data_IF_074904890270
#
_entry.id   IF_074904890270
#
_cell.length_a   1.000
_cell.length_b   1.000
_cell.length_c   1.000
_cell.angle_alpha   90.00
_cell.angle_beta   90.00
_cell.angle_gamma   90.00
#
_symmetry.space_group_name_H-M   'P 1'
#
loop_
_entity.id
_entity.type
_entity.pdbx_description
1 polymer ?
#
# COMPACT_ATOMS: atom_id res chain seq x y z
N UNK A 1 -3.11 -14.18 -0.19
CA UNK A 1 -2.54 -15.92 0.56
C UNK A 1 -1.77 -15.93 1.72
N UNK A 2 -2.47 -16.36 2.81
CA UNK A 2 -1.73 -16.68 4.33
C UNK A 2 -0.43 -17.28 4.07
N UNK A 3 0.33 -16.93 4.62
CA UNK A 3 1.83 -17.06 5.12
C UNK A 3 1.20 -18.51 6.27
N UNK A 4 1.66 -20.00 5.34
CA UNK A 4 1.63 -20.85 6.47
C UNK A 4 1.99 -20.81 7.78
N UNK A 5 1.12 -21.33 8.76
CA UNK A 5 1.01 -20.91 9.96
C UNK A 5 2.53 -21.69 10.30
N UNK A 6 2.51 -23.08 10.08
CA UNK A 6 3.94 -23.12 10.18
C UNK A 6 5.65 -22.31 10.26
N UNK A 7 5.37 -21.36 9.50
CA UNK A 7 6.61 -20.40 9.76
C UNK A 7 6.28 -19.21 11.03
N UNK A 8 5.44 -18.97 11.85
CA UNK A 8 4.92 -18.77 12.78
C UNK A 8 5.45 -19.30 13.67
N UNK A 9 4.90 -20.40 13.99
CA UNK A 9 5.07 -21.34 15.04
C UNK A 9 6.43 -21.76 14.85
N UNK A 10 7.48 -22.02 14.08
CA UNK A 10 8.92 -21.84 14.41
C UNK A 10 9.86 -21.07 15.35
N UNK A 11 8.89 -19.91 15.48
CA UNK A 11 9.42 -18.74 16.23
C UNK A 11 9.22 -18.75 17.23
N UNK A 12 8.33 -19.49 18.30
CA UNK A 12 7.80 -20.10 19.37
C UNK A 12 8.43 -21.06 20.48
N UNK A 13 9.40 -21.67 19.78
CA UNK A 13 9.87 -22.78 20.99
C UNK A 13 10.88 -22.91 21.36
N UNK A 14 10.56 -23.04 23.21
CA UNK A 14 11.30 -22.80 23.87
C UNK A 14 12.75 -23.77 23.95
N UNK A 15 13.71 -23.06 24.74
CA UNK A 15 15.16 -23.47 25.40
C UNK A 15 16.36 -24.34 24.23
N UNK A 16 16.73 -23.53 23.99
CA UNK A 16 18.20 -23.78 23.96
C UNK A 16 19.08 -22.42 23.59
N UNK A 17 20.52 -22.43 23.71
CA UNK A 17 21.41 -20.94 23.39
C UNK A 17 21.38 -20.49 22.15
N UNK A 18 20.82 -21.29 20.96
CA UNK A 18 19.85 -20.86 19.64
C UNK A 18 19.08 -19.76 19.64
N UNK A 19 18.49 -19.80 20.21
CA UNK A 19 16.82 -18.39 21.13
C UNK A 19 17.50 -16.89 20.74
N UNK A 20 18.40 -16.99 21.03
CA UNK A 20 19.03 -15.59 21.33
C UNK A 20 19.50 -14.90 20.02
N UNK A 21 19.48 -16.49 18.79
CA UNK A 21 19.47 -14.88 17.31
C UNK A 21 17.68 -14.90 16.83
N UNK A 22 17.06 -15.89 16.78
CA UNK A 22 15.89 -15.99 16.79
C UNK A 22 14.90 -14.67 17.07
N UNK A 23 15.17 -14.38 18.77
CA UNK A 23 14.68 -12.91 19.06
C UNK A 23 15.38 -11.66 18.26
N UNK A 24 15.73 -11.75 17.11
CA UNK A 24 16.23 -10.79 16.56
C UNK A 24 15.65 -10.67 15.12
N UNK A 25 14.79 -11.29 15.05
CA UNK A 25 14.00 -11.75 13.76
C UNK A 25 12.34 -11.23 13.80
N UNK A 26 11.99 -10.44 13.19
CA UNK A 26 10.52 -9.78 13.67
C UNK A 26 9.99 -10.41 12.29
N UNK A 27 8.42 -10.56 12.62
CA UNK A 27 7.44 -10.56 11.43
C UNK A 27 6.11 -9.88 11.13
N UNK A 28 6.53 -8.78 10.46
CA UNK A 28 5.39 -7.67 10.13
C UNK A 28 4.14 -8.00 9.20
N UNK A 29 2.69 -7.78 9.57
CA UNK A 29 1.67 -8.06 8.51
C UNK A 29 0.54 -7.44 9.22
N UNK A 30 -0.36 -7.03 8.79
CA UNK A 30 -1.66 -6.14 8.00
C UNK A 30 -2.42 -6.92 9.48
N UNK A 31 -2.64 -7.95 9.59
CA UNK A 31 -3.40 -8.83 10.90
C UNK A 31 -2.89 -8.73 12.32
N UNK A 32 -1.17 -8.12 12.24
CA UNK A 32 -1.38 -8.05 13.52
C UNK A 32 -1.84 -6.40 14.53
N UNK A 33 -1.97 -6.53 15.83
CA UNK A 33 -2.51 -5.37 16.66
C UNK A 33 -2.09 -4.47 16.61
N UNK A 34 -2.51 -3.38 16.46
CA UNK A 34 -1.79 -2.13 16.17
C UNK A 34 -0.27 -1.72 17.39
N UNK A 35 -0.48 -2.31 18.46
CA UNK A 35 0.69 -1.88 19.64
C UNK A 35 1.69 -3.25 19.46
N UNK A 36 1.48 -4.35 18.78
CA UNK A 36 2.47 -5.30 18.40
C UNK A 36 3.10 -4.61 17.04
N UNK A 37 2.90 -3.95 16.31
CA UNK A 37 3.05 -3.67 14.87
C UNK A 37 3.93 -2.08 15.10
N UNK A 38 3.98 -1.17 16.15
CA UNK A 38 4.37 -0.14 16.66
C UNK A 38 5.69 -0.36 17.50
N UNK A 39 5.36 -1.72 17.85
CA UNK A 39 6.80 -2.05 18.87
C UNK A 39 7.42 -2.51 18.10
N UNK A 40 7.36 -3.35 16.89
CA UNK A 40 8.18 -4.01 16.01
C UNK A 40 9.14 -3.12 15.09
N UNK A 41 7.98 -2.25 14.44
CA UNK A 41 9.08 -0.64 14.27
C UNK A 41 9.59 -0.21 14.86
N UNK A 42 9.36 0.04 15.78
CA UNK A 42 10.43 0.74 17.36
C UNK A 42 12.17 -0.03 17.33
N UNK A 43 12.25 -1.23 17.51
CA UNK A 43 12.52 -2.36 17.67
C UNK A 43 13.41 -2.52 16.61
N UNK A 44 12.65 -2.24 15.41
CA UNK A 44 13.57 -2.45 14.20
C UNK A 44 14.31 -0.91 14.12
N UNK A 45 13.58 -0.01 14.36
CA UNK A 45 14.49 1.58 14.11
C UNK A 45 15.65 1.55 15.12
N UNK A 46 15.19 0.60 16.60
CA UNK A 46 16.52 1.17 17.23
C UNK A 46 17.44 0.03 17.24
N UNK A 47 17.22 -1.13 16.35
CA UNK A 47 18.43 -1.87 16.12
C UNK A 47 18.26 -3.24 16.57
N UNK A 48 17.40 -3.41 17.29
CA UNK A 48 16.82 -4.74 18.19
C UNK A 48 16.93 -5.71 17.11
N UNK A 49 16.30 -5.59 16.38
CA UNK A 49 16.24 -6.84 15.28
C UNK A 49 16.99 -6.06 14.21
N UNK A 50 17.31 -7.78 13.77
CA UNK A 50 18.54 -7.83 12.78
C UNK A 50 17.85 -8.24 11.13
N UNK A 51 16.76 -8.61 11.17
CA UNK A 51 15.78 -8.76 10.07
C UNK A 51 14.16 -8.90 10.43
N UNK A 52 13.40 -8.07 9.57
CA UNK A 52 12.08 -7.83 9.33
C UNK A 52 11.23 -8.82 8.12
N UNK A 53 10.71 -10.23 8.44
CA UNK A 53 9.64 -10.45 6.75
C UNK A 53 8.42 -10.11 7.02
N UNK A 54 8.34 -9.42 6.04
CA UNK A 54 6.97 -8.39 5.86
C UNK A 54 6.43 -8.75 4.61
N UNK A 55 5.03 -8.96 4.25
CA UNK A 55 4.07 -8.40 3.24
C UNK A 55 4.35 -7.33 2.59
N UNK A 56 3.08 -6.64 2.67
CA UNK A 56 2.91 -5.18 2.07
C UNK A 56 2.97 -4.11 3.14
N UNK A 57 2.71 -4.34 3.96
CA UNK A 57 3.07 -3.54 5.48
C UNK A 57 3.83 -2.47 6.19
N UNK A 58 5.05 -2.62 5.08
CA UNK A 58 6.34 -1.78 5.28
C UNK A 58 6.54 -1.57 4.46
N UNK A 59 5.56 -1.56 2.77
CA UNK A 59 5.91 -1.12 1.74
C UNK A 59 6.17 0.85 1.73
N UNK A 60 4.57 1.17 2.41
CA UNK A 60 4.75 2.73 2.07
C UNK A 60 4.71 3.23 3.55
N UNK A 61 5.77 4.52 3.91
CA UNK A 61 4.96 5.51 4.75
C UNK A 61 5.57 5.87 6.22
N UNK A 62 6.24 4.43 6.60
CA UNK A 62 6.55 4.19 7.95
C UNK A 62 7.82 4.28 8.07
N UNK A 63 8.45 5.27 8.80
CA UNK A 63 10.00 5.55 9.32
C UNK A 63 10.36 4.25 9.67
N UNK A 64 11.20 3.30 9.26
CA UNK A 64 11.82 2.08 10.14
C UNK A 64 13.26 2.55 10.23
N UNK A 65 13.90 3.46 10.08
CA UNK A 65 15.18 3.40 10.43
C UNK A 65 15.99 2.90 9.39
N UNK A 66 17.27 3.13 9.32
CA UNK A 66 17.93 2.21 8.70
C UNK A 66 17.87 0.72 8.26
N UNK A 67 18.14 0.72 7.04
CA UNK A 67 17.50 -0.95 6.62
C UNK A 67 18.82 -1.32 5.35
N UNK A 68 19.48 -2.08 5.56
CA UNK A 68 20.88 -2.28 4.86
C UNK A 68 20.70 -2.93 3.45
N UNK A 69 19.75 -3.72 3.73
CA UNK A 69 19.08 -4.49 2.40
C UNK A 69 17.67 -4.97 1.96
N UNK A 70 17.13 -5.09 1.76
CA UNK A 70 15.73 -5.22 0.91
C UNK A 70 15.93 -6.51 -0.19
N UNK A 71 15.10 -7.55 0.71
CA UNK A 71 14.98 -8.98 -0.21
C UNK A 71 13.77 -8.89 -0.59
N UNK A 72 13.28 -9.30 -1.89
CA UNK A 72 11.89 -9.56 -2.66
C UNK A 72 12.13 -11.03 -2.66
N UNK A 73 11.18 -11.34 -2.17
CA UNK A 73 10.83 -13.50 -3.04
C UNK A 73 9.91 -13.14 -3.80
N UNK A 74 10.19 -13.61 -4.86
CA UNK A 74 9.59 -13.09 -6.06
C UNK A 74 9.18 -11.86 -6.68
N UNK A 75 8.41 -11.74 -7.85
CA UNK A 75 8.41 -10.55 -8.50
C UNK A 75 7.45 -9.57 -7.54
N UNK A 76 8.08 -8.07 -7.69
CA UNK A 76 7.61 -7.25 -6.62
C UNK A 76 6.33 -6.71 -7.70
N UNK A 77 5.99 -7.31 -9.04
CA UNK A 77 5.14 -7.17 -9.93
C UNK A 77 4.98 -5.95 -10.38
N UNK A 78 5.61 -4.81 -9.94
CA UNK A 78 5.71 -3.11 -10.78
C UNK A 78 6.92 -2.74 -10.12
N UNK A 79 7.33 -1.97 -11.81
CA UNK A 79 8.66 -1.32 -11.50
C UNK A 79 8.78 -0.33 -10.15
N UNK A 80 7.65 0.58 -9.78
CA UNK A 80 7.21 1.53 -8.76
C UNK A 80 7.06 0.59 -7.59
N UNK A 81 6.65 -0.76 -7.17
CA UNK A 81 6.87 -1.10 -6.12
C UNK A 81 7.88 -1.81 -5.84
N UNK A 82 8.78 -1.74 -7.06
CA UNK A 82 10.19 -2.76 -6.62
C UNK A 82 10.88 -1.62 -6.11
N UNK A 83 10.82 0.02 -6.67
CA UNK A 83 11.47 0.76 -6.18
C UNK A 83 11.03 1.15 -4.63
N UNK A 84 9.78 1.59 -4.15
CA UNK A 84 9.28 1.96 -3.20
C UNK A 84 9.85 0.74 -2.50
N UNK A 85 9.82 -0.61 -2.45
CA UNK A 85 10.38 -1.67 -1.39
C UNK A 85 12.01 -1.51 -1.44
N UNK A 86 12.84 -1.57 -2.72
CA UNK A 86 14.04 -1.41 -2.11
C UNK A 86 14.58 0.42 -1.72
N UNK A 87 13.96 1.31 -1.73
CA UNK A 87 13.75 2.32 -1.15
C UNK A 87 14.07 2.59 0.44
N UNK A 88 13.53 1.64 1.23
CA UNK A 88 13.63 1.27 1.80
C UNK A 88 14.89 1.36 2.67
N UNK A 89 16.09 0.96 1.82
CA UNK A 89 17.26 0.32 1.99
C UNK A 89 18.03 2.20 1.80
N UNK A 90 19.36 2.25 2.51
CA UNK A 90 20.33 3.68 1.92
C UNK A 90 19.17 4.73 2.30
N UNK A 91 19.29 4.96 3.54
CA UNK A 91 18.71 5.90 4.51
C UNK A 91 19.52 7.26 4.41
N UNK A 92 21.41 6.39 4.50
CA UNK A 92 22.13 7.99 5.11
C UNK A 92 22.75 8.72 3.56
N UNK A 93 22.71 9.76 3.85
CA UNK A 93 23.31 10.89 2.64
C UNK A 93 24.35 10.34 1.99
N UNK A 94 23.81 10.08 0.39
CA UNK A 94 25.32 8.94 -0.81
C UNK A 94 25.35 8.04 -0.26
N UNK A 95 24.23 7.17 0.59
CA UNK A 95 24.16 5.91 0.35
C UNK A 95 23.46 5.14 -0.84
N UNK A 96 24.06 4.34 -1.47
CA UNK A 96 23.02 3.56 -2.71
C UNK A 96 21.95 2.61 -2.19
N UNK A 97 21.01 2.45 -2.52
CA UNK A 97 19.82 1.73 -2.00
C UNK A 97 20.24 0.20 -2.28
N UNK A 98 20.11 -0.76 -1.88
CA UNK A 98 20.43 -2.47 -1.61
C UNK A 98 19.05 -2.94 -1.78
N UNK A 99 18.82 -3.42 -3.15
CA UNK A 99 17.85 -4.51 -2.87
C UNK A 99 18.24 -5.67 -3.87
N UNK A 100 17.69 -6.93 -3.54
CA UNK A 100 17.83 -8.13 -4.12
C UNK A 100 16.44 -8.86 -4.48
N UNK A 101 16.29 -9.17 -5.62
CA UNK A 101 14.95 -10.34 -5.90
C UNK A 101 15.44 -11.53 -6.23
N UNK A 102 14.92 -12.44 -5.12
CA UNK A 102 15.14 -13.93 -5.32
C UNK A 102 13.86 -14.52 -6.27
N UNK A 103 14.26 -15.03 -7.00
CA UNK A 103 13.21 -15.61 -8.49
C UNK A 103 12.92 -17.06 -7.66
N UNK A 104 11.30 -17.04 -7.75
CA UNK A 104 11.18 -18.29 -7.17
C UNK A 104 10.33 -19.73 -8.31
N UNK A 105 10.13 -18.93 -9.50
CA UNK A 105 10.05 -19.63 -10.46
C UNK A 105 10.26 -19.24 -11.97
N UNK A 106 9.89 -20.08 -13.31
CA UNK A 106 10.84 -19.40 -14.65
C UNK A 106 9.64 -17.94 -15.37
N UNK A 107 8.78 -18.25 -15.01
CA UNK A 107 7.94 -16.89 -15.06
C UNK A 107 8.57 -15.39 -14.25
N UNK A 108 8.34 -15.75 -13.28
CA UNK A 108 9.44 -14.44 -12.84
C UNK A 108 10.41 -14.25 -12.65
N UNK A 109 11.23 -15.42 -13.28
CA UNK A 109 12.58 -14.85 -14.06
C UNK A 109 12.85 -13.96 -15.09
N UNK A 110 11.77 -14.36 -15.82
CA UNK A 110 11.30 -13.16 -16.91
C UNK A 110 11.26 -12.09 -16.57
N UNK A 111 10.12 -12.00 -15.94
CA UNK A 111 8.95 -10.52 -14.99
C UNK A 111 10.72 -10.18 -14.62
N UNK A 112 11.13 -10.65 -13.27
CA UNK A 112 12.28 -9.85 -12.99
C UNK A 112 13.13 -9.48 -13.64
N UNK A 113 13.62 -9.75 -14.80
CA UNK A 113 14.65 -9.25 -15.81
C UNK A 113 14.39 -8.15 -16.08
N UNK A 114 12.77 -8.37 -16.81
CA UNK A 114 12.46 -6.69 -17.58
C UNK A 114 12.51 -6.04 -16.35
N UNK A 115 11.68 -6.59 -15.40
CA UNK A 115 11.52 -4.94 -14.19
C UNK A 115 12.47 -4.68 -13.51
N UNK A 116 14.27 -5.46 -13.40
CA UNK A 116 15.02 -4.92 -12.98
C UNK A 116 15.96 -3.40 -14.36
N UNK A 117 15.64 -3.91 -15.52
CA UNK A 117 15.76 -3.89 -16.75
C UNK A 117 14.88 -2.08 -16.37
N UNK A 118 13.81 -2.05 -16.92
CA UNK A 118 13.15 -0.81 -16.51
C UNK A 118 13.14 -0.13 -15.28
N UNK A 119 13.84 -0.22 -14.23
CA UNK A 119 13.91 -0.11 -12.90
C UNK A 119 15.08 0.60 -12.89
N UNK A 120 16.53 0.28 -13.75
CA UNK A 120 17.65 0.99 -14.01
C UNK A 120 17.31 2.25 -15.00
N UNK A 121 16.75 1.83 -15.67
CA UNK A 121 16.42 2.87 -16.67
C UNK A 121 15.55 4.25 -16.62
N UNK A 122 14.84 3.69 -14.94
CA UNK A 122 13.81 4.68 -14.53
C UNK A 122 12.89 4.85 -15.07
N UNK A 123 12.08 4.02 -15.89
CA UNK A 123 10.89 3.25 -16.30
C UNK A 123 9.70 3.08 -15.48
N UNK A 124 9.43 3.75 -15.01
CA UNK A 124 7.98 3.95 -14.11
C UNK A 124 7.09 3.14 -14.72
N UNK A 125 5.92 2.55 -13.98
CA UNK A 125 4.53 1.86 -15.02
C UNK A 125 3.93 3.20 -14.86
N UNK A 126 2.76 3.25 -15.89
CA UNK A 126 1.93 4.55 -16.03
C UNK A 126 0.69 4.18 -14.73
N UNK A 127 0.62 5.65 -14.48
CA UNK A 127 -0.33 5.55 -13.82
C UNK A 127 -1.55 5.85 -14.49
N UNK A 128 -2.86 5.38 -14.17
CA UNK A 128 -3.87 5.78 -14.70
C UNK A 128 -4.61 6.12 -13.54
N UNK A 129 -5.28 7.58 -13.24
CA UNK A 129 -5.92 8.00 -12.75
C UNK A 129 -7.44 7.80 -13.14
N UNK A 130 -7.86 7.01 -11.58
CA UNK A 130 -9.77 6.70 -11.80
C UNK A 130 -10.33 7.95 -12.30
N UNK A 131 -10.93 8.08 -13.18
CA UNK A 131 -11.97 9.78 -13.80
C UNK A 131 -13.51 9.09 -13.51
N UNK A 132 -14.28 9.91 -13.12
CA UNK A 132 -15.86 10.23 -12.70
C UNK A 132 -16.49 8.75 -12.19
N UNK A 133 -15.10 8.67 -10.71
CA UNK A 133 -15.82 7.21 -10.11
C UNK A 133 -17.41 7.42 -9.40
N UNK A 134 -18.61 7.24 -9.74
CA UNK A 134 -19.47 7.41 -9.09
C UNK A 134 -19.90 7.34 -7.83
N UNK A 135 -19.51 6.01 -7.27
CA UNK A 135 -19.09 5.49 -6.19
C UNK A 135 -18.46 6.62 -5.15
N UNK A 136 -17.39 6.77 -5.88
CA UNK A 136 -16.41 7.84 -4.93
C UNK A 136 -16.87 9.05 -4.69
N UNK A 137 -17.87 9.35 -5.65
CA UNK A 137 -18.21 10.54 -5.83
C UNK A 137 -19.48 10.86 -4.92
N UNK A 138 -20.45 9.92 -4.84
CA UNK A 138 -21.37 9.80 -3.94
C UNK A 138 -21.34 9.69 -2.89
N UNK A 139 -19.99 9.53 -2.48
CA UNK A 139 -19.41 9.81 -1.41
C UNK A 139 -19.05 10.76 -0.74
N UNK A 140 -18.19 11.72 -1.64
CA UNK A 140 -18.15 12.91 -1.14
C UNK A 140 -19.17 13.98 -1.31
N UNK A 141 -20.08 13.83 -1.86
CA UNK A 141 -21.57 14.46 -2.31
C UNK A 141 -21.89 14.54 -0.86
N UNK A 142 -22.08 13.11 -0.46
CA UNK A 142 -22.60 12.98 0.85
C UNK A 142 -21.67 13.90 2.40
N UNK A 143 -20.28 13.88 2.03
CA UNK A 143 -19.73 14.36 2.96
C UNK A 143 -20.07 15.86 3.20
N UNK A 144 -19.96 16.56 1.81
CA UNK A 144 -20.31 18.04 1.39
C UNK A 144 -21.50 18.42 2.32
N UNK A 145 -22.42 18.08 2.04
CA UNK A 145 -23.75 17.82 2.49
C UNK A 145 -24.34 18.09 3.58
N UNK A 146 -23.36 17.27 4.46
CA UNK A 146 -22.89 17.27 6.25
C UNK A 146 -22.41 18.49 6.94
N UNK A 147 -21.50 19.36 5.94
CA UNK A 147 -20.62 20.24 6.34
C UNK A 147 -21.84 21.61 6.29
N UNK A 148 -22.76 21.77 5.08
CA UNK A 148 -23.42 22.78 4.72
C UNK A 148 -24.08 22.61 3.59
N UNK A 149 -25.34 23.51 3.42
CA UNK A 149 -26.13 23.21 2.67
C UNK A 149 -25.91 24.04 1.26
N UNK A 150 -25.71 22.77 0.06
CA UNK A 150 -25.59 23.42 -1.47
C UNK A 150 -26.12 23.80 -2.38
N UNK A 151 -26.50 24.75 -2.85
CA UNK A 151 -27.11 24.83 -4.06
C UNK A 151 -26.33 23.67 -4.98
N UNK A 152 -27.06 23.00 -5.89
CA UNK A 152 -26.70 21.66 -7.20
C UNK A 152 -25.57 22.25 -7.75
N UNK A 153 -25.92 23.49 -8.90
CA UNK A 153 -25.03 24.26 -8.79
C UNK A 153 -24.13 24.39 -9.09
N UNK A 154 -23.51 24.79 -7.57
CA UNK A 154 -22.46 25.34 -7.04
C UNK A 154 -21.61 24.50 -6.81
N UNK A 155 -22.08 22.82 -6.22
CA UNK A 155 -21.57 21.87 -5.62
C UNK A 155 -20.94 21.10 -7.28
N UNK A 156 -21.48 21.54 -8.16
CA UNK A 156 -21.04 20.42 -9.50
C UNK A 156 -19.97 21.60 -9.86
N UNK A 157 -20.08 22.53 -9.63
CA UNK A 157 -18.96 23.65 -10.14
C UNK A 157 -17.45 23.25 -9.61
N UNK A 158 -18.41 23.42 -8.23
CA UNK A 158 -16.99 22.92 -7.37
C UNK A 158 -15.93 21.47 -7.06
N UNK A 159 -17.01 20.34 -6.98
CA UNK A 159 -16.42 19.29 -8.00
C UNK A 159 -15.78 18.92 -9.35
N UNK A 160 -16.03 19.41 -10.40
CA UNK A 160 -15.57 20.11 -11.51
C UNK A 160 -14.12 20.86 -11.20
N UNK A 161 -13.74 21.61 -10.83
CA UNK A 161 -12.63 21.49 -10.06
C UNK A 161 -11.35 20.63 -9.72
N UNK A 162 -11.97 19.42 -9.32
CA UNK A 162 -10.94 18.02 -9.17
C UNK A 162 -10.88 17.69 -10.68
N UNK A 163 -9.40 16.92 -10.94
CA UNK A 163 -8.90 16.53 -12.01
C UNK A 163 -9.58 15.27 -12.66
N UNK A 164 -9.64 14.19 -11.19
CA UNK A 164 -10.57 12.92 -11.16
C UNK A 164 -12.37 13.99 -11.91
N UNK A 165 -12.79 14.75 -11.79
CA UNK A 165 -14.15 15.09 -12.28
C UNK A 165 -14.44 16.25 -13.11
N UNK A 166 -13.18 16.69 -14.09
CA UNK A 166 -13.31 17.82 -14.81
C UNK A 166 -14.15 17.00 -15.58
N UNK A 167 -14.43 15.96 -16.26
CA UNK A 167 -14.81 15.47 -17.67
C UNK A 167 -16.55 14.95 -16.77
N UNK A 168 -16.66 15.52 -15.85
CA UNK A 168 -18.16 14.79 -15.43
C UNK A 168 -19.27 15.25 -16.16
N UNK A 169 -19.81 14.60 -16.38
CA UNK A 169 -21.49 14.68 -16.95
C UNK A 169 -22.29 15.24 -16.18
N UNK A 170 -23.06 16.54 -16.71
CA UNK A 170 -24.15 17.17 -15.91
C UNK A 170 -25.35 15.34 -15.49
N UNK A 171 -25.44 14.81 -16.47
CA UNK A 171 -26.58 14.10 -16.59
C UNK A 171 -26.16 12.71 -15.84
N UNK A 172 -24.87 12.62 -15.32
CA UNK A 172 -23.86 11.43 -14.30
C UNK A 172 -24.64 12.22 -12.78
N UNK A 173 -24.09 13.46 -12.95
CA UNK A 173 -23.97 14.31 -11.51
C UNK A 173 -25.81 14.42 -10.82
N UNK A 174 -26.71 14.70 -12.01
CA UNK A 174 -27.96 14.60 -11.57
C UNK A 174 -28.68 13.21 -11.27
N UNK A 175 -28.03 12.28 -11.90
CA UNK A 175 -28.47 10.64 -11.56
C UNK A 175 -28.11 10.71 -10.17
N UNK A 176 -26.82 10.96 -9.98
CA UNK A 176 -26.41 10.28 -8.53
C UNK A 176 -27.23 11.49 -7.71
N UNK A 177 -27.19 12.12 -7.78
CA UNK A 177 -28.22 13.42 -6.63
C UNK A 177 -29.45 12.55 -6.53
N UNK A 178 -30.50 12.08 -7.63
CA UNK A 178 -31.46 11.91 -7.14
C UNK A 178 -31.48 10.30 -6.86
N UNK A 179 -30.04 9.66 -6.88
CA UNK A 179 -30.08 8.33 -5.67
C UNK A 179 -29.41 8.47 -4.71
N UNK A 180 -28.57 9.58 -4.48
CA UNK A 180 -28.60 10.07 -2.52
C UNK A 180 -29.80 10.98 -2.27
N UNK A 181 -30.93 11.15 -2.84
CA UNK A 181 -32.18 11.89 -2.01
C UNK A 181 -33.41 10.71 -1.85
N UNK A 182 -32.84 9.43 -2.28
CA UNK A 182 -33.55 8.38 -2.38
C UNK A 182 -34.31 8.52 -3.46
N UNK A 183 -34.96 9.01 -5.05
CA UNK A 183 -35.48 8.82 -5.57
C UNK A 183 -36.01 7.59 -6.16
N UNK A 184 -35.32 6.51 -6.36
CA UNK A 184 -34.73 5.24 -6.65
C UNK A 184 -35.11 4.15 -5.64
N UNK A 185 -35.53 4.43 -4.79
CA UNK A 185 -36.02 3.27 -3.59
C UNK A 185 -37.52 3.67 -3.35
N UNK A 186 -38.37 2.31 -4.26
CA UNK A 186 -39.66 2.34 -3.80
C UNK A 186 -39.29 1.30 -2.35
N UNK A 187 -39.37 2.04 -1.49
CA UNK A 187 -39.94 1.35 -0.12
C UNK A 187 -40.82 0.96 -0.52
N UNK A 188 -41.15 -0.30 -1.06
CA UNK A 188 -42.74 -1.13 -0.52
C UNK A 188 -42.51 -1.74 0.85
N UNK A 189 -43.64 -1.30 1.33
CA UNK A 189 -44.03 -1.59 2.82
C UNK A 189 -44.09 -3.38 2.94
#
# INVERSE_FOLDING_TARGET
>A
ERFPKKYTEMIVDDDTNETTQLNKIGAHHGSLSKEHRTKLEKDLRDGKLKAVVCSTSLELGIDIGFIDLVICLGSPKSVARALQRIGRSGHKLHEKTKGRIIVLNRDDLVECAVLLKESIERKIDRIHIPQNCLDVLAQQMQGMSLEQTWDEREMYDTIKKSYCYQNLNITDFNELLSYLAGEFVDLED
#
